data_IF_749725585659
#
_entry.id   IF_749725585659
#
_cell.length_a   1.000
_cell.length_b   1.000
_cell.length_c   1.000
_cell.angle_alpha   90.00
_cell.angle_beta   90.00
_cell.angle_gamma   90.00
#
_symmetry.space_group_name_H-M   'P 1'
#
loop_
_entity.id
_entity.type
_entity.pdbx_description
1 polymer ?
#
# COMPACT_ATOMS: atom_id res chain seq x y z
N UNK A 1 20.04 -48.86 72.91
CA UNK A 1 18.75 -48.30 72.49
C UNK A 1 17.88 -49.12 71.62
N UNK A 2 16.89 -49.42 71.84
CA UNK A 2 15.53 -49.51 70.94
C UNK A 2 15.86 -48.90 69.14
N UNK A 3 16.02 -50.56 68.37
CA UNK A 3 14.72 -51.07 68.06
C UNK A 3 14.20 -49.76 66.80
N UNK A 4 13.68 -50.80 65.67
CA UNK A 4 13.54 -52.28 64.93
C UNK A 4 13.18 -51.94 63.53
N UNK A 5 13.35 -52.76 62.98
CA UNK A 5 12.93 -53.58 61.11
C UNK A 5 13.25 -52.94 59.97
N UNK A 6 13.56 -53.97 59.19
CA UNK A 6 13.76 -54.61 58.11
C UNK A 6 12.47 -54.70 57.49
N UNK A 7 11.71 -54.19 56.36
CA UNK A 7 10.55 -54.94 55.58
C UNK A 7 11.17 -54.40 54.12
N UNK A 8 11.05 -55.86 53.72
CA UNK A 8 11.41 -56.33 52.05
C UNK A 8 11.14 -55.36 50.78
N UNK A 9 11.47 -55.72 49.71
CA UNK A 9 11.13 -55.25 48.17
C UNK A 9 9.85 -55.73 47.83
N UNK A 10 9.13 -54.75 46.65
CA UNK A 10 8.97 -55.46 45.65
C UNK A 10 8.28 -54.15 44.90
N UNK A 11 9.12 -54.42 43.37
CA UNK A 11 8.43 -54.00 41.97
C UNK A 11 8.08 -52.91 41.86
N UNK A 12 8.04 -52.18 39.95
CA UNK A 12 8.63 -52.59 38.93
C UNK A 12 8.87 -51.25 38.28
N UNK A 13 9.44 -51.63 37.77
CA UNK A 13 10.16 -50.84 36.23
C UNK A 13 10.24 -49.39 35.84
N UNK A 14 11.68 -49.12 35.58
CA UNK A 14 11.67 -48.14 34.05
C UNK A 14 12.29 -47.18 34.58
N UNK A 15 13.40 -46.80 34.04
CA UNK A 15 13.96 -45.42 33.65
C UNK A 15 13.43 -45.13 32.24
N UNK A 16 13.91 -43.85 31.74
CA UNK A 16 14.36 -42.69 30.82
C UNK A 16 13.72 -41.83 30.67
N UNK A 17 14.23 -40.89 30.22
CA UNK A 17 13.81 -39.15 29.74
C UNK A 17 13.55 -39.69 28.09
N UNK A 18 11.95 -38.64 28.22
CA UNK A 18 11.97 -37.64 27.22
C UNK A 18 11.33 -36.45 27.44
N UNK A 19 11.95 -35.08 27.05
CA UNK A 19 11.48 -34.12 25.97
C UNK A 19 10.26 -33.69 26.49
N UNK A 20 10.17 -31.95 26.65
CA UNK A 20 9.82 -30.80 25.97
C UNK A 20 8.15 -31.21 25.58
N UNK A 21 7.50 -30.31 26.25
CA UNK A 21 6.00 -30.17 25.81
C UNK A 21 5.19 -29.40 26.24
N UNK A 22 4.90 -27.89 25.85
CA UNK A 22 4.06 -26.96 26.22
C UNK A 22 4.32 -25.58 26.85
N UNK A 23 4.71 -24.83 25.88
CA UNK A 23 4.89 -23.50 25.65
C UNK A 23 4.35 -23.27 24.54
N UNK A 24 2.97 -23.70 24.68
CA UNK A 24 1.37 -23.46 23.36
C UNK A 24 0.74 -22.83 23.55
N UNK A 25 0.62 -21.40 24.30
CA UNK A 25 -0.54 -20.80 24.85
C UNK A 25 0.28 -19.48 24.41
N UNK A 26 0.70 -18.72 23.97
CA UNK A 26 0.94 -17.52 23.68
C UNK A 26 0.85 -16.78 21.72
N UNK A 27 0.43 -17.86 21.19
CA UNK A 27 0.53 -17.26 19.61
C UNK A 27 -0.49 -16.98 19.10
N UNK A 28 -1.96 -16.83 19.52
CA UNK A 28 -3.47 -16.59 18.96
C UNK A 28 -3.91 -14.86 19.32
N UNK A 29 -2.99 -14.23 19.83
CA UNK A 29 -4.03 -12.64 19.98
C UNK A 29 -3.01 -11.68 19.17
N UNK A 30 -2.48 -11.88 17.75
CA UNK A 30 -1.82 -11.08 17.06
C UNK A 30 -2.22 -11.33 15.79
N UNK A 31 -2.91 -11.94 15.14
CA UNK A 31 -3.73 -11.21 14.24
C UNK A 31 -5.58 -10.84 14.17
N UNK A 32 -5.53 -9.19 14.19
CA UNK A 32 -6.57 -8.77 14.18
C UNK A 32 -6.31 -7.41 14.33
N UNK A 33 -5.52 -6.38 13.37
CA UNK A 33 -5.96 -5.01 13.59
C UNK A 33 -5.22 -4.39 12.27
N UNK A 34 -6.14 -5.12 11.46
CA UNK A 34 -5.68 -4.92 9.86
C UNK A 34 -7.22 -4.33 9.24
N UNK A 35 -7.10 -3.15 8.89
CA UNK A 35 -8.60 -2.78 8.35
C UNK A 35 -9.74 -1.89 8.41
N UNK A 36 -9.84 -0.73 9.46
CA UNK A 36 -10.26 0.17 9.92
C UNK A 36 -9.62 1.49 9.25
N UNK A 37 -8.74 2.09 8.00
CA UNK A 37 -8.70 3.34 7.66
C UNK A 37 -9.76 4.34 8.16
N UNK A 38 -9.60 5.37 8.86
CA UNK A 38 -10.97 6.09 9.38
C UNK A 38 -11.77 6.68 7.83
N UNK A 39 -13.11 6.28 7.28
CA UNK A 39 -13.72 6.46 6.52
C UNK A 39 -13.51 7.90 6.51
N UNK A 40 -13.81 8.94 7.26
CA UNK A 40 -13.55 10.00 7.23
C UNK A 40 -12.42 10.30 6.67
N UNK A 41 -11.19 10.22 6.46
CA UNK A 41 -10.02 10.53 6.45
C UNK A 41 -10.08 10.49 4.45
N UNK A 42 -10.14 9.46 3.77
CA UNK A 42 -10.80 9.56 2.40
C UNK A 42 -11.69 10.50 2.13
N UNK A 43 -12.88 10.75 2.56
CA UNK A 43 -14.30 11.62 2.23
C UNK A 43 -13.34 12.93 2.07
N UNK A 44 -12.73 13.05 2.86
CA UNK A 44 -11.63 14.17 3.10
C UNK A 44 -11.04 14.51 2.00
N UNK A 45 -10.38 13.61 0.81
CA UNK A 45 -9.26 13.65 0.36
C UNK A 45 -9.85 14.28 -1.23
N UNK A 46 -11.11 13.00 -1.54
CA UNK A 46 -12.04 13.17 -2.48
C UNK A 46 -12.39 14.50 -2.60
N UNK A 47 -13.14 14.94 -1.75
CA UNK A 47 -13.63 16.80 -2.11
C UNK A 47 -12.43 17.45 -2.47
N UNK A 48 -11.25 17.19 -1.43
CA UNK A 48 -10.35 18.37 -1.94
C UNK A 48 -10.04 18.31 -3.37
N UNK A 49 -9.49 17.32 -3.28
CA UNK A 49 -9.76 16.68 -4.57
C UNK A 49 -10.57 17.79 -5.77
N UNK A 50 -11.63 17.89 -5.65
CA UNK A 50 -12.59 18.04 -6.74
C UNK A 50 -12.95 19.86 -6.44
N UNK A 51 -12.55 20.22 -5.48
CA UNK A 51 -12.45 21.70 -5.03
C UNK A 51 -11.11 22.27 -5.82
N UNK A 52 -10.04 21.38 -5.76
CA UNK A 52 -8.82 22.18 -6.98
C UNK A 52 -9.43 21.89 -8.49
N UNK A 53 -9.90 20.69 -8.64
CA UNK A 53 -9.97 20.23 -10.21
C UNK A 53 -11.06 20.66 -10.88
N UNK A 54 -12.32 21.03 -10.34
CA UNK A 54 -13.30 21.69 -10.91
C UNK A 54 -13.04 23.64 -11.28
N UNK A 55 -12.05 24.15 -10.56
CA UNK A 55 -11.75 25.24 -11.01
C UNK A 55 -10.47 25.31 -11.90
N UNK A 56 -9.84 23.99 -12.22
CA UNK A 56 -8.87 24.14 -13.48
C UNK A 56 -8.92 24.06 -14.44
N UNK A 57 -8.84 24.33 -15.85
CA UNK A 57 -8.85 24.67 -17.71
C UNK A 57 -8.68 23.29 -17.67
N UNK A 58 -8.95 22.71 -18.60
CA UNK A 58 -9.07 21.09 -18.92
C UNK A 58 -7.90 21.07 -19.82
N UNK A 59 -7.11 20.43 -20.21
CA UNK A 59 -6.17 20.05 -20.78
C UNK A 59 -6.46 20.41 -22.14
N UNK A 60 -7.56 19.67 -22.78
CA UNK A 60 -8.07 20.16 -23.91
C UNK A 60 -8.27 21.72 -24.84
N UNK A 61 -8.56 22.30 -23.80
CA UNK A 61 -8.56 23.93 -23.35
C UNK A 61 -7.39 24.61 -23.40
N UNK A 62 -6.39 24.14 -23.05
CA UNK A 62 -5.20 24.40 -22.87
C UNK A 62 -4.59 25.44 -23.94
N UNK A 63 -4.35 26.45 -24.10
CA UNK A 63 -3.56 27.25 -25.64
C UNK A 63 -2.17 26.97 -24.92
N UNK A 64 -1.27 26.44 -25.81
CA UNK A 64 0.09 26.46 -25.70
C UNK A 64 1.11 25.12 -25.22
N UNK A 65 2.08 24.87 -25.03
CA UNK A 65 2.99 23.73 -24.85
C UNK A 65 2.46 23.98 -23.25
N UNK A 66 1.64 23.00 -23.00
CA UNK A 66 1.36 23.03 -21.16
C UNK A 66 1.62 21.67 -20.76
N UNK A 67 1.57 21.55 -19.25
CA UNK A 67 1.51 20.23 -18.94
C UNK A 67 1.38 20.26 -17.25
N UNK A 68 0.41 19.33 -16.84
CA UNK A 68 -0.22 19.31 -16.44
C UNK A 68 0.51 17.49 -15.34
N UNK A 69 0.74 18.20 -13.83
CA UNK A 69 1.68 16.92 -13.06
C UNK A 69 0.91 16.40 -11.93
N UNK A 70 0.42 15.06 -11.91
CA UNK A 70 -0.10 15.25 -10.12
C UNK A 70 0.60 13.21 -9.66
N UNK A 71 1.22 13.80 -8.67
CA UNK A 71 2.11 12.85 -7.92
C UNK A 71 1.68 12.65 -6.59
N UNK A 72 2.27 11.52 -6.18
CA UNK A 72 2.16 11.02 -4.85
C UNK A 72 2.99 12.41 -3.68
N UNK A 73 2.81 12.87 -2.68
CA UNK A 73 3.07 13.62 -1.90
C UNK A 73 4.45 13.09 -1.64
N UNK A 74 5.25 13.80 -1.64
CA UNK A 74 6.81 13.74 -1.31
C UNK A 74 7.61 13.08 -2.53
N UNK A 75 7.45 13.07 -4.28
CA UNK A 75 7.51 12.54 -5.27
C UNK A 75 7.47 13.49 -6.03
N UNK A 76 9.19 14.22 -6.61
CA UNK A 76 9.03 15.13 -7.70
C UNK A 76 8.72 14.43 -8.90
N UNK A 77 8.04 15.40 -9.79
CA UNK A 77 7.89 14.83 -11.17
C UNK A 77 9.12 14.91 -11.96
N UNK A 78 10.29 14.30 -11.50
CA UNK A 78 11.54 14.70 -12.39
C UNK A 78 12.62 13.28 -12.27
N UNK A 79 12.95 12.56 -12.71
CA UNK A 79 13.63 11.22 -13.30
C UNK A 79 14.60 11.32 -11.88
N UNK A 80 15.06 12.11 -11.51
CA UNK A 80 16.73 12.33 -10.49
C UNK A 80 16.11 12.10 -9.27
N UNK A 81 14.35 12.03 -9.14
CA UNK A 81 13.86 11.82 -7.19
C UNK A 81 13.99 10.29 -7.62
N UNK A 82 14.50 10.10 -6.17
CA UNK A 82 14.68 8.55 -5.61
C UNK A 82 13.83 7.44 -6.02
N UNK A 83 12.02 8.06 -5.70
CA UNK A 83 11.24 7.39 -6.87
C UNK A 83 11.00 6.96 -7.69
N UNK A 84 11.66 8.12 -8.57
CA UNK A 84 11.78 7.85 -9.98
C UNK A 84 12.72 6.97 -10.98
N UNK A 85 14.36 7.28 -10.27
CA UNK A 85 15.10 7.40 -10.74
C UNK A 85 15.44 5.70 -11.27
N UNK A 86 14.86 5.32 -10.84
CA UNK A 86 15.22 3.49 -11.11
C UNK A 86 13.51 2.89 -11.99
N UNK A 87 12.66 3.88 -12.22
CA UNK A 87 11.29 3.32 -12.77
C UNK A 87 11.52 3.55 -14.66
N UNK A 88 10.19 3.91 -14.84
CA UNK A 88 9.69 4.05 -16.46
C UNK A 88 8.48 4.66 -16.17
N UNK A 89 7.68 4.97 -17.41
CA UNK A 89 6.81 5.33 -17.42
C UNK A 89 5.94 4.65 -19.04
N UNK A 90 4.59 5.50 -19.21
CA UNK A 90 3.67 4.62 -20.35
C UNK A 90 3.31 5.70 -20.82
N UNK A 91 3.19 6.03 -22.09
CA UNK A 91 3.05 7.04 -22.94
C UNK A 91 2.64 6.44 -23.82
N UNK A 92 1.31 7.02 -24.04
CA UNK A 92 -0.24 7.04 -25.11
C UNK A 92 -0.09 8.09 -25.68
N UNK A 93 0.08 8.63 -26.90
CA UNK A 93 0.14 9.78 -27.76
C UNK A 93 -1.65 9.46 -28.02
N UNK A 94 -2.07 10.74 -27.90
CA UNK A 94 -4.11 11.08 -28.23
C UNK A 94 -3.81 12.32 -28.94
N UNK A 95 -5.05 11.78 -30.13
CA UNK A 95 -5.50 12.69 -31.06
C UNK A 95 -6.29 14.11 -29.98
N UNK A 96 -5.98 15.31 -31.11
CA UNK A 96 -6.48 16.38 -30.56
C UNK A 96 -7.49 15.93 -29.64
N UNK A 97 -8.14 16.95 -28.92
CA UNK A 97 -9.73 16.69 -28.33
C UNK A 97 -9.71 15.55 -27.10
N UNK A 98 -9.02 14.34 -27.27
CA UNK A 98 -9.12 13.05 -26.36
C UNK A 98 -8.47 13.39 -25.15
N UNK A 99 -7.33 14.36 -24.93
CA UNK A 99 -6.52 14.42 -23.59
C UNK A 99 -7.54 14.61 -22.11
N UNK A 100 -8.50 15.63 -22.73
CA UNK A 100 -9.43 16.16 -21.44
C UNK A 100 -9.86 14.35 -20.69
N UNK A 101 -10.80 14.08 -21.55
CA UNK A 101 -11.41 13.00 -20.97
C UNK A 101 -10.14 11.63 -20.28
N UNK A 102 -9.44 11.65 -21.10
CA UNK A 102 -8.01 10.70 -20.97
C UNK A 102 -7.22 10.82 -19.58
N UNK A 103 -7.42 12.28 -19.10
CA UNK A 103 -6.49 12.86 -18.06
C UNK A 103 -7.52 12.53 -16.60
N UNK A 104 -8.40 12.81 -16.84
CA UNK A 104 -9.92 12.72 -16.19
C UNK A 104 -9.83 11.22 -15.64
N UNK A 105 -10.00 10.33 -16.32
CA UNK A 105 -10.13 8.68 -16.05
C UNK A 105 -8.42 8.10 -16.10
N UNK A 106 -7.79 9.07 -16.05
CA UNK A 106 -6.14 8.34 -15.04
C UNK A 106 -5.91 8.77 -14.07
N UNK A 107 -6.26 10.24 -13.81
CA UNK A 107 -6.00 10.49 -12.34
C UNK A 107 -7.32 9.84 -11.48
N UNK A 108 -8.57 10.44 -11.61
CA UNK A 108 -9.72 9.10 -10.85
C UNK A 108 -9.16 7.52 -11.20
N UNK A 109 -8.33 6.81 -11.81
CA UNK A 109 -8.30 5.47 -11.65
C UNK A 109 -7.24 5.39 -10.49
N UNK A 110 -5.98 6.59 -10.73
CA UNK A 110 -5.07 6.42 -9.83
C UNK A 110 -5.44 7.20 -8.62
N UNK A 111 -6.27 8.03 -8.07
CA UNK A 111 -6.36 8.65 -6.90
C UNK A 111 -7.70 7.04 -6.19
N UNK A 112 -8.69 6.52 -6.95
CA UNK A 112 -9.11 5.03 -6.72
C UNK A 112 -8.24 4.29 -6.09
N UNK A 113 -7.27 4.47 -7.02
CA UNK A 113 -6.12 3.03 -6.50
C UNK A 113 -6.63 1.82 -7.24
N UNK A 114 -6.83 1.48 -8.74
CA UNK A 114 -7.66 0.88 -9.55
C UNK A 114 -6.62 0.14 -10.16
N UNK A 115 -4.78 0.49 -9.99
CA UNK A 115 -4.20 0.36 -11.17
C UNK A 115 -3.41 -1.88 -9.88
N UNK A 116 -3.50 -2.02 -8.80
CA UNK A 116 -3.67 -2.68 -8.18
C UNK A 116 -2.26 -3.23 -8.08
N UNK A 117 -1.17 -2.43 -7.80
CA UNK A 117 0.00 -2.90 -8.43
C UNK A 117 0.83 -2.49 -6.76
N UNK A 118 0.00 -2.26 -5.77
CA UNK A 118 0.57 -1.30 -4.97
C UNK A 118 1.37 -0.08 -4.91
N UNK A 119 2.53 0.08 -4.31
CA UNK A 119 3.42 1.19 -4.54
C UNK A 119 3.62 1.62 -5.76
N UNK A 120 3.83 1.19 -6.56
CA UNK A 120 4.53 0.87 -8.04
C UNK A 120 4.34 2.41 -8.91
N UNK A 121 3.17 2.92 -8.61
CA UNK A 121 2.56 4.89 -8.92
C UNK A 121 3.43 5.35 -8.14
N UNK A 122 4.01 6.21 -9.04
CA UNK A 122 4.42 7.79 -8.64
C UNK A 122 3.76 9.01 -9.22
N UNK A 123 3.13 8.99 -10.16
CA UNK A 123 2.34 9.70 -11.03
C UNK A 123 1.82 9.80 -12.04
N UNK A 124 1.41 10.72 -12.69
CA UNK A 124 1.02 11.00 -14.16
C UNK A 124 0.62 12.29 -14.63
N UNK A 125 1.40 12.46 -15.85
CA UNK A 125 1.50 13.63 -16.70
C UNK A 125 0.58 13.63 -18.01
N UNK A 126 -0.24 14.63 -18.00
CA UNK A 126 -0.54 15.24 -19.39
C UNK A 126 -0.01 16.08 -20.05
N UNK A 127 0.48 16.27 -21.29
CA UNK A 127 1.62 17.41 -22.13
C UNK A 127 0.57 17.24 -23.33
N UNK A 128 -0.13 18.89 -23.28
CA UNK A 128 -0.63 19.53 -24.40
C UNK A 128 0.52 20.11 -25.36
N UNK A 129 0.30 19.26 -26.75
CA UNK A 129 1.58 20.04 -27.73
C UNK A 129 1.02 20.26 -28.92
N UNK A 130 1.63 21.18 -29.86
CA UNK A 130 1.18 21.44 -31.34
C UNK A 130 1.88 20.03 -32.15
N UNK A 131 0.69 19.16 -32.22
CA UNK A 131 1.20 18.36 -33.65
C UNK A 131 0.50 19.23 -34.99
#
# INVERSE_FOLDING_TARGET
MNNKFDALKDDDSGDHDQNEENNTQKDSEKEKNDREKPQSTTKRKVEQFWRFYSHMVRPGDLTGHSDFHLFKEGIKPMWEDDANKNGGKWIIRLRKGLASRCWENLILAMLGEQFMVGEEICGAVVSVRFQ
#
